data_IF_452212435377
#
_entry.id   IF_452212435377
#
_cell.length_a   1.000
_cell.length_b   1.000
_cell.length_c   1.000
_cell.angle_alpha   90.00
_cell.angle_beta   90.00
_cell.angle_gamma   90.00
#
_symmetry.space_group_name_H-M   'P 1'
#
loop_
_entity.id
_entity.type
_entity.pdbx_description
1 polymer ?
#
# COMPACT_ATOMS: atom_id res chain seq x y z
N UNK A 1 32.12 3.44 -7.14
CA UNK A 1 32.02 3.67 -5.83
C UNK A 1 30.65 4.71 -5.41
N UNK A 2 29.56 3.87 -5.55
CA UNK A 2 28.76 4.76 -5.14
C UNK A 2 28.22 5.04 -4.35
N UNK A 3 28.34 6.25 -3.21
CA UNK A 3 28.23 6.65 -2.26
C UNK A 3 26.34 6.22 -1.73
N UNK A 4 25.91 5.78 -0.64
CA UNK A 4 24.64 5.50 -0.34
C UNK A 4 24.35 7.03 0.24
N UNK A 5 23.31 8.00 -0.42
CA UNK A 5 23.56 9.20 0.18
C UNK A 5 22.57 8.72 1.37
N UNK A 6 23.12 9.48 2.59
CA UNK A 6 22.47 9.49 3.95
C UNK A 6 21.07 10.13 3.83
N UNK A 7 19.95 8.99 4.08
CA UNK A 7 18.46 9.28 4.18
C UNK A 7 18.16 9.78 5.62
N UNK A 8 17.80 10.92 5.53
CA UNK A 8 17.23 11.44 7.09
C UNK A 8 16.88 10.71 7.73
N UNK A 9 17.07 10.35 8.67
CA UNK A 9 16.67 9.28 9.80
C UNK A 9 15.37 9.11 9.97
N UNK A 10 14.27 8.53 9.50
CA UNK A 10 13.26 8.74 9.20
C UNK A 10 12.39 8.21 10.93
N UNK A 11 11.69 9.48 11.31
CA UNK A 11 11.74 9.20 12.74
C UNK A 11 10.30 8.26 13.43
N UNK A 12 9.73 7.96 11.95
CA UNK A 12 8.83 6.80 12.09
C UNK A 12 9.03 5.87 11.28
N UNK A 13 8.51 4.51 11.52
CA UNK A 13 8.95 3.51 10.67
C UNK A 13 7.73 3.44 9.50
N UNK A 14 7.83 2.72 8.17
CA UNK A 14 6.86 2.51 7.04
C UNK A 14 7.18 1.06 7.61
N UNK A 15 5.40 0.38 7.64
CA UNK A 15 4.97 -0.89 7.92
C UNK A 15 4.16 -1.62 6.93
N UNK A 16 4.64 -2.38 6.47
CA UNK A 16 4.08 -3.43 5.27
C UNK A 16 3.52 -4.84 5.85
N UNK A 17 2.08 -4.91 5.65
CA UNK A 17 1.08 -5.89 6.27
C UNK A 17 0.96 -6.68 5.05
N UNK A 18 1.24 -7.92 5.29
CA UNK A 18 1.03 -8.66 3.68
C UNK A 18 0.43 -9.84 3.49
N UNK A 19 -0.26 -10.52 3.34
CA UNK A 19 -0.37 -12.19 3.48
C UNK A 19 -2.18 -12.00 2.86
N UNK A 20 -2.10 -13.31 2.76
CA UNK A 20 -3.71 -14.04 1.94
C UNK A 20 -4.99 -13.13 2.40
N UNK A 21 -5.71 -12.94 1.46
CA UNK A 21 -6.93 -12.44 1.48
C UNK A 21 -7.73 -12.59 3.50
N UNK A 22 -7.67 -14.04 3.52
CA UNK A 22 -8.59 -14.56 4.32
C UNK A 22 -8.25 -14.12 5.89
N UNK A 23 -6.87 -13.31 6.12
CA UNK A 23 -6.34 -13.43 7.42
C UNK A 23 -7.15 -12.07 7.62
N UNK A 24 -7.81 -11.58 7.69
CA UNK A 24 -8.73 -10.25 8.47
C UNK A 24 -7.81 -9.07 8.50
N UNK A 25 -6.49 -8.86 7.72
CA UNK A 25 -5.62 -8.02 7.61
C UNK A 25 -6.43 -6.28 8.00
N UNK A 26 -7.29 -6.25 7.20
CA UNK A 26 -7.91 -4.60 7.14
C UNK A 26 -8.48 -4.07 8.94
N UNK A 27 -8.60 -5.14 9.29
CA UNK A 27 -8.96 -4.84 10.81
C UNK A 27 -8.25 -4.89 11.91
N UNK A 28 -7.40 -5.76 11.54
CA UNK A 28 -5.70 -5.34 12.96
C UNK A 28 -4.91 -4.55 12.25
N UNK A 29 -4.40 -3.99 10.98
CA UNK A 29 -3.96 -2.68 10.51
C UNK A 29 -4.88 -1.42 10.95
N UNK A 30 -6.23 -1.80 11.05
CA UNK A 30 -6.54 -0.18 10.99
C UNK A 30 -6.67 -0.07 12.71
N UNK A 31 -6.79 -1.06 13.50
CA UNK A 31 -6.52 -0.77 15.64
C UNK A 31 -5.12 -0.55 15.25
N UNK A 32 -4.18 -0.95 14.84
CA UNK A 32 -2.49 -0.63 14.61
C UNK A 32 -2.57 0.85 14.38
N UNK A 33 -3.27 1.07 13.20
CA UNK A 33 -3.31 2.69 12.67
C UNK A 33 -3.06 3.78 14.34
N UNK A 34 -4.73 3.46 14.78
CA UNK A 34 -5.22 4.28 15.89
C UNK A 34 -3.79 4.06 16.99
N UNK A 35 -2.89 2.57 17.38
CA UNK A 35 -2.27 2.70 18.62
C UNK A 35 -1.24 2.97 18.07
N UNK A 36 -0.58 3.58 16.97
CA UNK A 36 0.75 4.13 16.47
C UNK A 36 0.64 5.13 15.91
N UNK A 37 -0.70 6.08 15.96
CA UNK A 37 -1.18 7.34 15.02
C UNK A 37 -0.01 7.15 14.00
N UNK A 38 0.25 5.95 12.91
CA UNK A 38 0.50 6.08 11.36
C UNK A 38 -1.18 6.34 10.63
N UNK A 39 -0.45 6.83 9.40
CA UNK A 39 -1.41 6.36 8.38
C UNK A 39 -1.27 5.53 7.71
N UNK A 40 -2.88 4.75 7.85
CA UNK A 40 -3.32 3.09 7.01
C UNK A 40 -3.28 3.75 5.83
N UNK A 41 -2.23 2.91 4.83
CA UNK A 41 -2.73 3.21 3.46
C UNK A 41 -3.31 1.58 2.78
N UNK A 42 -4.64 1.86 2.84
CA UNK A 42 -5.07 0.36 2.18
C UNK A 42 -4.77 0.17 0.20
N UNK A 43 -3.97 0.15 -0.11
CA UNK A 43 -3.11 -0.14 -1.47
C UNK A 43 -4.78 -0.21 -2.57
N UNK A 44 -5.08 -1.06 -2.54
CA UNK A 44 -6.39 -1.11 -3.48
C UNK A 44 -7.58 -0.24 -3.72
N UNK A 45 -7.41 0.31 -2.25
CA UNK A 45 -8.58 1.48 -1.93
C UNK A 45 -7.70 2.81 -3.02
N UNK A 46 -6.63 3.20 -2.21
CA UNK A 46 -5.65 3.42 -2.99
C UNK A 46 -5.51 4.01 -3.70
N UNK A 47 -5.52 2.72 -5.01
CA UNK A 47 -5.19 2.35 -6.39
C UNK A 47 -6.39 2.79 -7.42
N UNK A 48 -7.95 2.80 -6.95
CA UNK A 48 -9.01 2.93 -6.99
C UNK A 48 -9.29 4.60 -6.97
N UNK A 49 -8.77 5.31 -6.10
CA UNK A 49 -9.23 6.74 -5.63
C UNK A 49 -8.23 7.44 -6.77
N UNK A 50 -6.76 6.73 -7.05
CA UNK A 50 -5.92 7.65 -7.44
C UNK A 50 -5.91 7.34 -9.29
N UNK A 51 -7.18 6.36 -9.62
CA UNK A 51 -6.85 5.26 -11.12
C UNK A 51 -6.18 4.71 -11.66
N UNK A 52 -5.14 4.33 -10.61
CA UNK A 52 -4.16 3.12 -11.12
C UNK A 52 -4.10 1.31 -11.44
N UNK A 53 -5.34 1.54 -12.14
CA UNK A 53 -5.71 0.43 -12.19
C UNK A 53 -5.86 0.34 -14.25
N UNK A 54 -5.45 -0.33 -14.71
CA UNK A 54 -5.43 -0.77 -15.67
C UNK A 54 -6.79 -1.99 -16.47
N UNK A 55 -6.52 -2.55 -17.15
CA UNK A 55 -7.66 -3.42 -17.59
C UNK A 55 -7.92 -4.43 -16.70
N UNK A 56 -9.45 -5.05 -17.00
CA UNK A 56 -10.64 -5.58 -16.21
C UNK A 56 -10.19 -6.90 -16.20
N UNK A 57 -9.81 -7.67 -15.27
CA UNK A 57 -10.05 -8.93 -15.37
C UNK A 57 -11.13 -9.77 -15.15
N UNK A 58 -11.51 -10.48 -16.04
CA UNK A 58 -13.09 -11.13 -16.18
C UNK A 58 -13.09 -12.57 -15.65
N UNK A 59 -11.86 -13.00 -14.79
CA UNK A 59 -12.02 -14.04 -13.93
C UNK A 59 -12.28 -14.24 -12.58
N UNK A 60 -10.89 -13.20 -11.96
CA UNK A 60 -11.46 -12.71 -10.71
C UNK A 60 -12.26 -11.52 -10.73
N UNK A 61 -12.81 -10.82 -11.65
CA UNK A 61 -13.83 -9.87 -11.13
C UNK A 61 -13.38 -8.75 -10.48
N UNK A 62 -12.04 -8.03 -10.93
CA UNK A 62 -10.98 -7.20 -10.60
C UNK A 62 -9.99 -6.77 -11.60
N UNK A 63 -10.38 -5.20 -11.01
CA UNK A 63 -8.94 -4.55 -12.18
C UNK A 63 -7.60 -4.63 -11.85
N UNK A 64 -6.81 -5.00 -12.60
CA UNK A 64 -5.17 -5.34 -12.33
C UNK A 64 -4.51 -3.41 -12.00
N UNK A 65 -3.93 -3.36 -10.43
CA UNK A 65 -3.27 -2.74 -10.18
C UNK A 65 -1.71 -2.33 -11.16
N UNK A 66 -1.68 -1.01 -11.86
CA UNK A 66 -0.58 -0.63 -12.47
C UNK A 66 0.37 -0.24 -11.34
N UNK A 67 1.28 -0.76 -11.10
CA UNK A 67 2.90 -0.56 -10.37
C UNK A 67 3.80 0.57 -10.92
N UNK A 68 4.12 0.43 -12.17
CA UNK A 68 4.68 1.37 -12.68
C UNK A 68 3.57 2.91 -12.94
N UNK A 69 2.73 3.33 -12.80
CA UNK A 69 1.88 4.28 -12.96
C UNK A 69 2.36 5.18 -11.77
N UNK A 70 3.16 6.07 -11.90
CA UNK A 70 3.82 7.14 -10.78
C UNK A 70 2.71 8.36 -11.21
N UNK A 71 2.08 8.43 -10.16
CA UNK A 71 1.63 10.08 -10.28
C UNK A 71 2.47 11.05 -10.05
N UNK A 72 2.50 12.17 -11.06
CA UNK A 72 3.67 13.46 -11.35
C UNK A 72 3.48 14.02 -10.51
#
# INVERSE_FOLDING_TARGET
>A
MAMAQNSSCRKRPNILITGTSSTRKKTTTAYLAIVTELRHINVGDFAKEENLTNDWDDIFDCYYINEDLKML
#
